data_IF_424333702625
#
_entry.id   IF_424333702625
#
_cell.length_a   1.000
_cell.length_b   1.000
_cell.length_c   1.000
_cell.angle_alpha   90.00
_cell.angle_beta   90.00
_cell.angle_gamma   90.00
#
_symmetry.space_group_name_H-M   'P 1'
#
loop_
_entity.id
_entity.type
_entity.pdbx_description
1 polymer ?
#
# COMPACT_ATOMS: atom_id res chain seq x y z
N UNK A 1 -11.44 -11.70 -11.27
CA UNK A 1 -9.83 -10.13 -11.44
C UNK A 1 -9.69 -10.53 -13.06
N UNK A 2 -8.75 -11.43 -12.90
CA UNK A 2 -7.85 -11.54 -14.31
C UNK A 2 -8.90 -11.40 -15.55
N UNK A 3 -10.29 -11.99 -15.40
CA UNK A 3 -11.07 -12.55 -16.77
C UNK A 3 -12.08 -11.40 -16.33
N UNK A 4 -12.12 -10.78 -15.82
CA UNK A 4 -13.66 -9.32 -15.74
C UNK A 4 -13.26 -8.25 -15.88
N UNK A 5 -13.22 -7.52 -16.66
CA UNK A 5 -13.04 -6.13 -16.33
C UNK A 5 -13.83 -5.23 -16.04
N UNK A 6 -14.94 -5.50 -15.44
CA UNK A 6 -15.68 -4.71 -13.66
C UNK A 6 -15.09 -4.97 -12.65
N UNK A 7 -13.91 -5.78 -12.38
CA UNK A 7 -13.27 -5.83 -11.20
C UNK A 7 -12.07 -5.28 -11.39
N UNK A 8 -12.42 -4.04 -10.07
CA UNK A 8 -10.98 -3.19 -10.06
C UNK A 8 -9.39 -4.01 -9.76
N UNK A 9 -8.50 -3.87 -10.12
CA UNK A 9 -7.37 -4.58 -10.33
C UNK A 9 -6.77 -4.28 -9.19
N UNK A 10 -6.98 -4.23 -8.06
CA UNK A 10 -6.50 -3.41 -6.99
C UNK A 10 -6.24 -5.13 -5.70
N UNK A 11 -5.89 -5.31 -5.11
CA UNK A 11 -5.39 -6.18 -4.04
C UNK A 11 -4.81 -5.44 -2.44
N UNK A 12 -5.69 -5.72 -1.76
CA UNK A 12 -5.38 -5.57 -0.02
C UNK A 12 -4.81 -6.69 0.50
N UNK A 13 -3.70 -7.09 0.88
CA UNK A 13 -2.70 -8.02 1.18
C UNK A 13 -1.87 -7.84 2.34
N UNK A 14 -2.68 -7.71 3.51
CA UNK A 14 -1.70 -7.37 4.74
C UNK A 14 -0.78 -8.90 5.14
N UNK A 15 0.68 -8.11 5.35
CA UNK A 15 1.73 -9.05 5.52
C UNK A 15 1.98 -8.80 7.36
N UNK A 16 1.53 -8.22 7.93
CA UNK A 16 1.91 -7.79 9.25
C UNK A 16 3.58 -7.42 9.61
N UNK A 17 4.43 -7.99 8.81
CA UNK A 17 5.50 -8.19 9.40
C UNK A 17 6.19 -8.68 8.49
N UNK A 18 7.77 -8.35 7.64
CA UNK A 18 8.57 -9.64 6.98
C UNK A 18 8.96 -10.67 7.65
N UNK A 19 9.44 -10.62 9.12
CA UNK A 19 9.40 -11.84 9.56
C UNK A 19 8.86 -13.18 9.88
N UNK A 20 9.56 -13.64 9.39
CA UNK A 20 8.68 -15.59 9.30
C UNK A 20 8.60 -15.76 11.08
N UNK A 21 9.59 -15.13 11.80
CA UNK A 21 9.44 -15.65 13.57
C UNK A 21 8.01 -14.63 13.89
N UNK A 22 7.99 -13.52 13.57
CA UNK A 22 7.45 -12.16 13.77
C UNK A 22 5.86 -12.83 13.12
N UNK A 23 5.59 -13.38 12.43
CA UNK A 23 4.35 -13.83 11.47
C UNK A 23 3.75 -15.22 12.38
N UNK A 24 4.73 -16.15 12.71
CA UNK A 24 4.48 -17.20 13.52
C UNK A 24 4.25 -16.93 15.34
N UNK A 25 4.45 -15.85 15.93
CA UNK A 25 4.39 -15.30 17.02
C UNK A 25 3.07 -14.33 17.05
N UNK A 26 2.60 -13.94 15.94
CA UNK A 26 1.61 -13.14 15.47
C UNK A 26 0.48 -14.19 15.08
N UNK A 27 0.65 -15.73 15.07
CA UNK A 27 -0.26 -16.30 14.41
C UNK A 27 -0.86 -16.15 13.09
N UNK A 28 0.10 -15.68 12.18
CA UNK A 28 -0.06 -15.70 10.62
C UNK A 28 -0.07 -17.50 10.05
N UNK A 29 -0.83 -17.94 9.35
CA UNK A 29 -0.90 -18.93 8.89
C UNK A 29 0.29 -19.12 7.52
N UNK A 30 0.94 -18.36 7.09
CA UNK A 30 2.29 -18.30 6.43
C UNK A 30 3.43 -17.49 6.91
N UNK A 31 4.64 -17.93 6.27
CA UNK A 31 6.00 -17.12 6.49
C UNK A 31 6.35 -16.12 5.60
N UNK A 32 7.17 -15.79 5.41
CA UNK A 32 8.11 -14.52 4.09
C UNK A 32 7.78 -15.10 2.95
N UNK A 33 8.50 -16.49 3.05
CA UNK A 33 8.40 -17.06 1.46
C UNK A 33 7.28 -17.47 0.67
N UNK A 34 6.06 -17.95 1.64
CA UNK A 34 4.90 -18.24 0.77
C UNK A 34 4.31 -16.49 0.42
N UNK A 35 4.74 -15.65 0.92
CA UNK A 35 4.04 -14.46 1.27
C UNK A 35 4.44 -13.63 -0.56
N UNK A 36 5.90 -13.99 -0.76
CA UNK A 36 6.58 -13.67 -1.77
C UNK A 36 6.15 -14.33 -3.11
N UNK A 37 6.16 -15.84 -2.43
CA UNK A 37 5.63 -16.48 -4.11
C UNK A 37 4.31 -15.71 -4.14
N UNK A 38 2.87 -15.71 -3.55
CA UNK A 38 1.97 -15.42 -3.44
C UNK A 38 2.13 -13.83 -3.84
N UNK A 39 2.63 -12.88 -3.73
CA UNK A 39 3.14 -11.68 -4.94
C UNK A 39 3.00 -11.95 -5.79
N UNK A 40 4.48 -12.84 -6.21
CA UNK A 40 4.18 -12.99 -7.61
C UNK A 40 3.42 -13.94 -8.21
N UNK A 41 3.00 -14.66 -8.01
CA UNK A 41 1.24 -15.48 -8.34
C UNK A 41 0.83 -14.44 -9.17
N UNK A 42 0.05 -13.10 -7.83
CA UNK A 42 -0.99 -12.09 -8.05
C UNK A 42 -0.03 -11.69 -9.76
N UNK A 43 1.01 -10.77 -9.44
CA UNK A 43 1.53 -10.17 -10.44
C UNK A 43 1.41 -10.90 -12.09
N UNK A 44 1.69 -12.71 -11.69
CA UNK A 44 1.57 -13.47 -13.02
C UNK A 44 0.41 -13.11 -13.42
N UNK A 45 0.05 -13.31 -12.97
CA UNK A 45 -1.71 -13.15 -13.67
C UNK A 45 -2.44 -12.12 -13.25
N UNK A 46 -2.11 -10.56 -12.83
CA UNK A 46 -2.98 -9.79 -13.36
C UNK A 46 -1.31 -8.55 -12.91
N UNK A 47 -0.85 -8.19 -14.02
CA UNK A 47 0.64 -7.46 -14.08
C UNK A 47 0.67 -6.09 -13.42
N UNK A 48 -0.48 -5.59 -13.88
CA UNK A 48 -0.93 -4.34 -13.40
C UNK A 48 -1.95 -4.27 -12.33
N UNK A 49 -1.83 -4.80 -11.27
CA UNK A 49 -2.66 -5.39 -10.12
C UNK A 49 -1.86 -4.39 -8.81
N UNK A 50 -2.43 -3.10 -8.64
CA UNK A 50 -2.26 -2.55 -7.25
C UNK A 50 -2.34 -3.28 -6.35
N UNK A 51 -1.17 -3.66 -5.37
CA UNK A 51 -0.94 -4.24 -3.93
C UNK A 51 -0.74 -3.26 -2.90
N UNK A 52 -1.62 -3.63 -2.38
CA UNK A 52 -1.79 -2.64 -1.10
C UNK A 52 -1.04 -3.54 0.62
N UNK A 53 -0.93 -3.18 1.55
CA UNK A 53 -0.16 -3.94 3.06
C UNK A 53 -0.99 -3.18 4.45
N UNK A 54 -1.07 -4.11 5.12
CA UNK A 54 -0.72 -3.74 6.33
C UNK A 54 0.38 -4.03 6.71
N UNK A 55 1.41 -3.38 7.88
CA UNK A 55 2.73 -3.21 8.34
C UNK A 55 2.31 -2.95 9.93
N UNK A 56 2.79 -3.82 10.66
CA UNK A 56 3.12 -3.62 12.47
C UNK A 56 4.47 -3.42 12.70
N UNK A 57 4.92 -2.61 13.51
CA UNK A 57 6.51 -2.13 13.89
C UNK A 57 6.09 -1.92 15.35
N UNK A 58 7.42 -3.00 15.94
CA UNK A 58 7.68 -3.53 17.26
C UNK A 58 6.57 -3.90 18.15
N UNK A 59 6.61 -5.25 17.26
CA UNK A 59 5.44 -6.36 18.03
C UNK A 59 6.65 -6.65 18.97
N UNK A 60 6.04 -7.23 20.05
CA UNK A 60 6.47 -8.16 21.19
C UNK A 60 8.19 -8.80 20.57
N UNK A 61 9.26 -8.81 21.43
CA UNK A 61 9.85 -9.43 20.95
C UNK A 61 10.64 -9.52 19.50
N UNK A 62 10.01 -8.44 18.61
CA UNK A 62 10.68 -8.12 17.85
C UNK A 62 12.18 -7.87 17.69
N UNK A 63 13.11 -8.38 17.16
CA UNK A 63 14.58 -7.91 16.91
C UNK A 63 14.88 -7.01 16.32
N UNK A 64 16.16 -6.70 16.62
CA UNK A 64 15.98 -5.36 14.71
C UNK A 64 16.78 -6.65 13.39
N UNK A 65 16.80 -7.40 13.35
CA UNK A 65 16.69 -8.59 12.44
C UNK A 65 15.70 -8.73 11.73
N UNK A 66 14.40 -8.90 12.79
CA UNK A 66 12.90 -9.10 12.23
C UNK A 66 12.18 -7.55 11.67
N UNK A 67 13.05 -6.58 12.24
CA UNK A 67 12.39 -5.54 11.57
C UNK A 67 12.85 -5.44 10.21
N UNK A 68 14.76 -5.45 9.76
CA UNK A 68 14.91 -5.73 8.60
C UNK A 68 14.35 -6.68 7.43
N UNK A 69 14.44 -7.45 8.11
CA UNK A 69 13.48 -8.41 7.23
C UNK A 69 12.15 -7.64 6.94
N UNK A 70 11.04 -7.01 7.30
CA UNK A 70 9.94 -6.09 7.29
C UNK A 70 10.40 -5.30 5.52
N UNK A 71 11.76 -4.71 6.11
CA UNK A 71 12.23 -3.62 5.05
C UNK A 71 12.40 -4.09 3.71
N UNK A 72 12.86 -5.76 3.99
CA UNK A 72 13.80 -6.14 2.78
C UNK A 72 12.57 -6.48 2.31
N UNK A 73 11.31 -7.05 2.53
CA UNK A 73 10.27 -7.32 2.19
C UNK A 73 9.19 -6.37 1.63
N UNK A 74 9.84 -5.49 1.91
CA UNK A 74 8.93 -4.12 1.42
C UNK A 74 9.71 -3.67 0.27
N UNK A 75 10.81 -3.58 0.34
CA UNK A 75 11.74 -2.95 -0.93
C UNK A 75 11.76 -4.03 -2.62
N UNK A 76 11.36 -5.86 -1.80
CA UNK A 76 11.05 -6.76 -2.87
C UNK A 76 10.09 -6.70 -3.59
N UNK A 77 8.64 -6.74 -2.46
CA UNK A 77 7.40 -6.34 -3.10
C UNK A 77 6.94 -5.47 -4.00
N UNK A 78 7.50 -3.64 -3.11
CA UNK A 78 7.29 -2.44 -4.02
C UNK A 78 5.87 -2.33 -4.15
N UNK A 79 5.54 -2.41 -2.46
CA UNK A 79 3.49 -2.16 -2.38
C UNK A 79 3.60 -0.79 -3.12
N UNK A 80 2.00 -0.68 -3.47
CA UNK A 80 1.81 0.74 -3.72
C UNK A 80 1.06 1.59 -2.89
N UNK A 81 0.88 1.02 -1.98
CA UNK A 81 0.96 2.15 -0.62
C UNK A 81 0.62 1.07 0.76
N UNK A 82 0.78 1.40 2.05
CA UNK A 82 0.46 0.36 2.82
C UNK A 82 -0.32 1.39 3.90
N UNK A 83 -0.39 0.77 5.14
CA UNK A 83 -1.54 1.06 6.11
C UNK A 83 -0.42 0.53 7.34
N UNK A 84 0.22 1.68 7.95
CA UNK A 84 1.81 1.60 9.04
C UNK A 84 1.41 1.52 10.44
N UNK A 85 1.92 0.90 11.65
CA UNK A 85 1.19 1.04 12.36
C UNK A 85 2.34 0.66 13.58
N UNK A 86 2.75 1.29 14.48
CA UNK A 86 3.51 1.44 16.03
C UNK A 86 2.23 0.09 16.61
N UNK A 87 2.94 -1.05 17.42
CA UNK A 87 2.63 -2.11 18.06
C UNK A 87 1.96 -1.12 19.55
N UNK A 88 0.33 -1.13 19.36
CA UNK A 88 -0.17 -1.04 20.57
C UNK A 88 -1.17 -1.92 21.01
N UNK A 89 -0.73 -2.44 22.37
CA UNK A 89 -1.06 -3.77 23.05
C UNK A 89 -2.79 -3.45 23.27
N UNK A 90 -3.11 -4.54 23.05
CA UNK A 90 -5.09 -4.68 23.15
C UNK A 90 -5.34 -5.52 24.39
N UNK A 91 -6.00 -5.33 25.08
CA UNK A 91 -6.25 -6.00 26.04
C UNK A 91 -7.65 -7.05 25.58
N UNK A 92 -7.12 -7.93 26.38
CA UNK A 92 -7.88 -9.68 26.02
C UNK A 92 -7.56 -10.32 24.69
N UNK A 93 -6.67 -9.46 24.05
CA UNK A 93 -5.98 -10.54 22.93
C UNK A 93 -5.20 -11.53 23.57
N UNK A 94 -4.78 -12.73 22.56
CA UNK A 94 -3.81 -13.31 22.93
C UNK A 94 -2.53 -13.15 23.18
N UNK A 95 -2.15 -12.13 21.97
CA UNK A 95 -0.98 -11.24 22.57
C UNK A 95 -0.56 -10.92 23.79
N UNK A 96 -1.39 -9.90 24.29
CA UNK A 96 -1.43 -9.53 25.37
C UNK A 96 -1.54 -10.45 26.54
N UNK A 97 -1.96 -11.52 26.60
CA UNK A 97 -1.84 -12.41 27.74
C UNK A 97 -0.70 -13.33 27.54
N UNK A 98 -0.03 -13.55 26.42
CA UNK A 98 0.97 -14.36 26.22
C UNK A 98 2.71 -14.06 26.14
N UNK A 99 2.34 -12.49 25.43
CA UNK A 99 4.06 -11.87 25.69
C UNK A 99 3.91 -10.50 25.80
N UNK A 100 4.79 -10.29 27.00
CA UNK A 100 5.05 -8.96 27.43
C UNK A 100 5.44 -8.02 25.78
N UNK A 101 4.63 -6.61 26.40
CA UNK A 101 5.44 -5.33 25.41
C UNK A 101 7.14 -4.82 25.97
N UNK A 102 7.82 -5.51 25.27
CA UNK A 102 8.64 -5.35 25.51
C UNK A 102 9.79 -4.45 24.44
N UNK A 103 9.44 -4.25 24.12
CA UNK A 103 9.88 -3.31 22.80
C UNK A 103 9.45 -1.53 23.22
N UNK A 104 10.19 -0.76 23.73
CA UNK A 104 10.42 0.66 23.94
C UNK A 104 9.76 1.60 23.05
N UNK A 105 8.67 2.84 23.43
CA UNK A 105 8.04 3.51 22.33
C UNK A 105 8.37 3.98 21.57
N UNK A 106 10.00 4.65 21.93
CA UNK A 106 11.45 5.52 21.21
C UNK A 106 11.19 4.63 20.15
N UNK A 107 11.33 2.93 20.31
CA UNK A 107 12.10 1.94 19.31
C UNK A 107 11.17 1.80 18.03
N UNK A 108 9.70 1.53 18.77
CA UNK A 108 8.82 1.20 18.15
C UNK A 108 8.66 2.35 16.95
N UNK A 109 8.90 4.08 17.07
CA UNK A 109 8.29 5.03 16.83
C UNK A 109 9.61 4.99 15.54
N UNK A 110 11.10 4.63 15.90
CA UNK A 110 11.79 4.70 15.05
C UNK A 110 11.34 3.61 13.74
N UNK A 111 11.13 2.60 14.26
CA UNK A 111 10.96 1.56 13.34
C UNK A 111 9.86 1.88 12.13
N UNK A 112 8.87 2.30 13.20
CA UNK A 112 7.76 2.48 12.16
C UNK A 112 8.17 3.96 11.71
N UNK A 113 8.84 5.09 11.64
CA UNK A 113 9.48 6.20 10.59
C UNK A 113 10.18 5.52 9.97
N UNK A 114 11.06 4.21 10.11
CA UNK A 114 11.74 3.74 9.03
C UNK A 114 10.56 3.56 7.93
N UNK A 115 9.87 2.54 8.27
CA UNK A 115 9.09 1.99 7.45
C UNK A 115 8.28 2.69 6.45
N UNK A 116 7.55 3.88 7.09
CA UNK A 116 6.94 5.14 6.30
C UNK A 116 7.82 5.91 5.33
N UNK A 117 9.05 6.18 5.68
CA UNK A 117 10.22 6.63 4.69
C UNK A 117 10.68 5.85 3.71
N UNK A 118 10.45 4.34 3.86
CA UNK A 118 11.11 3.19 3.03
C UNK A 118 9.19 3.43 1.70
N UNK A 119 8.19 3.46 2.78
CA UNK A 119 6.83 2.65 2.01
C UNK A 119 6.50 4.38 1.00
N UNK A 120 7.23 5.66 1.56
CA UNK A 120 7.04 6.61 0.32
C UNK A 120 7.84 7.27 -0.67
N UNK A 121 9.45 6.08 -0.62
CA UNK A 121 10.14 5.59 -1.49
C UNK A 121 9.59 4.98 -2.59
N UNK A 122 9.37 3.82 -2.21
CA UNK A 122 8.28 2.75 -2.88
C UNK A 122 6.79 2.63 -3.39
N UNK A 123 6.28 4.11 -3.06
CA UNK A 123 5.20 4.68 -3.59
C UNK A 123 5.25 5.25 -4.95
N UNK A 124 6.43 5.90 -4.47
CA UNK A 124 7.06 6.92 -5.86
C UNK A 124 7.63 6.11 -6.86
N UNK A 125 8.09 5.00 -6.76
CA UNK A 125 8.72 3.94 -7.71
C UNK A 125 7.58 3.54 -8.41
N UNK A 126 6.39 3.12 -8.02
CA UNK A 126 5.43 2.34 -8.33
C UNK A 126 4.47 3.23 -9.00
N UNK A 127 4.25 4.84 -8.86
CA UNK A 127 3.85 5.37 -9.28
C UNK A 127 4.25 5.99 -11.03
N UNK A 128 5.66 6.13 -10.86
CA UNK A 128 6.81 6.54 -11.88
C UNK A 128 6.61 5.85 -12.75
N UNK A 129 5.80 4.42 -12.84
CA UNK A 129 5.42 3.52 -13.90
C UNK A 129 4.66 3.48 -14.59
N UNK A 130 3.60 4.57 -13.87
CA UNK A 130 2.24 4.96 -14.19
C UNK A 130 2.57 6.29 -15.13
N UNK A 131 3.49 6.74 -15.31
CA UNK A 131 3.97 8.07 -16.43
C UNK A 131 3.68 7.75 -17.95
N UNK A 132 2.87 8.44 -18.50
CA UNK A 132 2.50 8.23 -20.12
C UNK A 132 1.43 7.03 -20.16
N UNK A 133 0.66 6.28 -19.05
CA UNK A 133 -0.85 5.78 -19.24
C UNK A 133 -1.52 6.48 -19.39
N UNK A 134 -2.38 5.70 -20.16
CA UNK A 134 -3.49 5.91 -20.02
C UNK A 134 -4.67 5.09 -19.12
N UNK A 135 -5.57 5.97 -18.33
CA UNK A 135 -6.27 5.23 -17.21
C UNK A 135 -7.61 5.30 -17.44
N UNK A 136 -8.73 4.71 -17.09
CA UNK A 136 -9.75 5.21 -16.82
C UNK A 136 -10.19 5.21 -14.90
N UNK A 137 -10.90 6.49 -14.94
CA UNK A 137 -10.58 7.25 -13.57
C UNK A 137 -12.26 7.17 -12.83
N UNK A 138 -12.53 6.53 -11.94
CA UNK A 138 -14.07 6.65 -11.33
C UNK A 138 -13.64 8.24 -10.31
N UNK A 139 -14.56 9.15 -10.84
CA UNK A 139 -14.60 10.89 -10.19
C UNK A 139 -15.32 10.07 -8.88
N UNK A 140 -14.37 10.91 -7.78
CA UNK A 140 -14.48 10.88 -6.44
C UNK A 140 -15.33 12.49 -5.95
N UNK A 141 -14.55 13.14 -6.78
CA UNK A 141 -15.20 14.78 -6.34
C UNK A 141 -13.98 15.39 -6.86
N UNK A 142 -14.28 16.54 -5.69
CA UNK A 142 -13.46 17.63 -5.90
C UNK A 142 -12.02 17.47 -5.20
N UNK A 143 -10.89 18.17 -5.51
CA UNK A 143 -9.53 18.10 -5.35
C UNK A 143 -9.34 18.70 -3.89
N UNK A 144 -8.47 18.32 -2.83
CA UNK A 144 -8.89 18.94 -1.71
C UNK A 144 -7.65 20.15 -1.90
N UNK A 145 -6.83 20.31 -2.46
CA UNK A 145 -5.66 21.55 -2.91
C UNK A 145 -6.42 22.30 -3.61
N UNK A 146 -7.18 22.48 -4.76
CA UNK A 146 -7.19 22.97 -5.79
C UNK A 146 -9.14 22.81 -6.13
N UNK A 147 -9.66 23.30 -6.24
CA UNK A 147 -11.18 23.68 -6.56
C UNK A 147 -11.49 23.37 -8.08
N UNK A 148 -10.46 23.77 -8.71
CA UNK A 148 -10.93 23.72 -10.27
C UNK A 148 -10.30 22.21 -10.80
N UNK A 149 -9.93 21.37 -9.83
CA UNK A 149 -9.47 19.98 -9.99
C UNK A 149 -10.10 19.09 -9.72
N UNK A 150 -10.15 18.10 -10.10
CA UNK A 150 -11.09 16.71 -9.64
C UNK A 150 -10.03 15.57 -9.19
N UNK A 151 -10.46 14.65 -8.43
CA UNK A 151 -9.82 13.65 -7.72
C UNK A 151 -10.51 12.33 -7.94
N UNK A 152 -9.90 11.20 -8.41
CA UNK A 152 -10.86 9.91 -8.49
C UNK A 152 -9.62 8.85 -7.93
N UNK A 153 -10.31 7.90 -8.38
CA UNK A 153 -9.23 6.12 -8.84
C UNK A 153 -9.52 5.82 -9.92
N UNK A 154 -8.19 5.10 -10.16
CA UNK A 154 -7.88 3.90 -11.28
C UNK A 154 -8.29 2.60 -11.07
N UNK A 155 -8.54 1.85 -11.76
CA UNK A 155 -8.50 0.38 -11.85
C UNK A 155 -7.04 -0.34 -10.59
N UNK A 156 -6.14 0.11 -10.56
CA UNK A 156 -5.17 0.01 -9.31
C UNK A 156 -5.67 0.33 -8.03
N UNK A 157 -6.57 1.09 -7.71
CA UNK A 157 -7.41 2.17 -6.51
C UNK A 157 -6.03 2.76 -6.15
N UNK A 158 -5.35 3.52 -7.00
CA UNK A 158 -4.31 5.13 -7.20
C UNK A 158 -4.78 5.90 -7.59
N UNK A 159 -4.75 6.81 -6.93
CA UNK A 159 -5.30 8.25 -6.63
C UNK A 159 -4.37 9.37 -8.17
N UNK A 160 -5.83 9.90 -8.79
CA UNK A 160 -5.81 10.35 -9.54
C UNK A 160 -6.34 11.84 -9.81
N UNK A 161 -5.55 13.01 -10.14
CA UNK A 161 -5.98 14.64 -9.95
C UNK A 161 -5.91 15.13 -11.46
N UNK A 162 -6.87 15.72 -11.74
CA UNK A 162 -6.84 16.07 -13.07
C UNK A 162 -7.80 17.43 -13.17
N UNK A 163 -7.75 18.11 -14.33
CA UNK A 163 -8.62 19.33 -14.58
C UNK A 163 -9.97 18.90 -14.85
N UNK A 164 -10.63 19.84 -14.15
CA UNK A 164 -12.71 19.95 -14.06
C UNK A 164 -12.94 20.26 -15.35
N UNK A 165 -13.71 19.03 -16.25
CA UNK A 165 -14.69 19.66 -17.44
C UNK A 165 -16.01 19.26 -17.02
N UNK A 166 -16.49 19.80 -15.97
CA UNK A 166 -17.77 19.34 -15.35
C UNK A 166 -18.51 17.84 -14.85
N UNK A 167 -17.45 17.11 -14.92
CA UNK A 167 -17.95 15.64 -14.07
C UNK A 167 -18.10 15.87 -13.18
N UNK A 168 -19.07 14.66 -12.67
CA UNK A 168 -19.82 14.90 -10.96
C UNK A 168 -19.07 13.37 -10.70
N UNK A 169 -19.22 13.42 -9.42
CA UNK A 169 -19.00 12.00 -8.33
C UNK A 169 -20.03 11.15 -9.12
N UNK A 170 -19.18 9.41 -9.44
CA UNK A 170 -19.57 8.33 -9.89
C UNK A 170 -19.50 8.37 -11.34
N UNK A 171 -18.91 9.66 -12.17
CA UNK A 171 -18.78 9.56 -13.66
C UNK A 171 -17.11 9.10 -13.69
N UNK A 172 -16.98 8.33 -14.93
CA UNK A 172 -16.03 8.23 -15.08
C UNK A 172 -14.95 8.81 -16.63
N UNK A 173 -14.12 8.70 -16.30
CA UNK A 173 -13.52 9.91 -18.01
C UNK A 173 -12.45 8.91 -17.66
N UNK A 174 -11.08 9.32 -19.02
CA UNK A 174 -10.24 9.30 -19.40
C UNK A 174 -9.32 9.90 -19.39
N UNK A 175 -7.84 9.57 -18.85
CA UNK A 175 -7.03 10.42 -18.14
C UNK A 175 -5.05 9.88 -18.71
N UNK A 176 -4.61 10.65 -18.89
CA UNK A 176 -3.31 11.02 -19.14
C UNK A 176 -2.46 10.65 -17.75
N UNK A 177 -1.19 9.92 -17.81
CA UNK A 177 -0.20 10.53 -16.46
C UNK A 177 0.59 11.42 -16.64
N UNK A 178 0.77 12.35 -16.83
CA UNK A 178 1.97 13.35 -16.56
C UNK A 178 3.22 13.47 -15.96
N UNK A 179 2.77 13.01 -14.99
CA UNK A 179 3.55 13.46 -13.40
C UNK A 179 2.71 12.70 -12.44
N UNK A 180 4.12 12.21 -11.48
CA UNK A 180 3.74 11.95 -9.81
C UNK A 180 4.14 12.26 -8.35
N UNK A 181 3.29 11.80 -7.61
CA UNK A 181 4.15 12.20 -6.16
C UNK A 181 4.15 11.03 -5.24
N UNK A 182 4.61 10.76 -4.50
CA UNK A 182 4.44 9.03 -3.60
C UNK A 182 2.92 9.03 -3.48
N UNK A 183 2.12 10.00 -3.47
CA UNK A 183 0.82 9.94 -3.25
C UNK A 183 -0.70 9.94 -4.15
N UNK A 184 0.01 10.62 -5.40
CA UNK A 184 -0.83 10.69 -6.06
C UNK A 184 -0.21 10.85 -7.77
N UNK A 185 -0.71 10.57 -8.40
CA UNK A 185 -0.77 10.35 -10.18
C UNK A 185 -1.43 11.59 -10.59
N UNK A 186 -0.46 12.62 -11.34
CA UNK A 186 -0.97 13.91 -11.73
C UNK A 186 -1.56 13.63 -13.39
N UNK A 187 -2.94 14.21 -13.68
CA UNK A 187 -2.90 13.52 -14.56
C UNK A 187 -3.99 15.23 -16.05
N UNK A 188 -3.27 14.75 -17.29
CA UNK A 188 -4.29 15.68 -18.51
C UNK A 188 -5.74 14.68 -18.92
N UNK A 189 -6.66 15.43 -18.96
CA UNK A 189 -7.87 14.70 -19.62
C UNK A 189 -7.21 14.84 -21.41
N UNK A 190 -8.17 13.43 -21.45
CA UNK A 190 -7.91 13.08 -23.04
C UNK A 190 -9.24 12.95 -23.12
N UNK A 191 -9.37 13.67 -24.51
CA UNK A 191 -11.01 14.31 -25.31
C UNK A 191 -11.02 13.00 -26.14
#
# INVERSE_FOLDING_TARGET
MAKHENICRHIHLPVQSGSSVMLEKMRRKYNREWYLERVDKIRSVIPDCGITTDVIAGFCGETEQDHQDTLTLMEQVVFDSAFMFAYSERPGTLASKKYPDDIPYEEKTRRLNEIIALQGRMSLKSNEKEIGKRLKVLVEGPSKKNPDELCGRASSNKMCVFPSQGEKPGDYCEVEVVSVTSATLICRRID
#
